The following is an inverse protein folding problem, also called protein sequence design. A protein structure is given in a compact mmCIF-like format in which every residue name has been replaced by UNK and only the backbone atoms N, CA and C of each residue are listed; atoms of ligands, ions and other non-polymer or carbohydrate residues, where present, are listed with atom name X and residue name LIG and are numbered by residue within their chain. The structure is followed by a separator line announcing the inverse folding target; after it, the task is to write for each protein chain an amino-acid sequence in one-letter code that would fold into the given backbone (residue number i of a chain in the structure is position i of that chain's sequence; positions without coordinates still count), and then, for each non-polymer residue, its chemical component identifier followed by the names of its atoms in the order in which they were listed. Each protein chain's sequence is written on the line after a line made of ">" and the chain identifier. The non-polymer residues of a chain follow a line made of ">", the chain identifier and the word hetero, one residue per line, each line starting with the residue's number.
data_IF_743799439691
#
_entry.id   IF_743799439691
#
_cell.length_a   1.000
_cell.length_b   1.000
_cell.length_c   1.000
_cell.angle_alpha   90.00
_cell.angle_beta   90.00
_cell.angle_gamma   90.00
#
_symmetry.space_group_name_H-M   'P 1'
#
loop_
_entity.id
_entity.type
_entity.pdbx_description
1 polymer ?
#
# COMPACT_ATOMS: atom_id res chain seq x y z
N UNK A 1 38.65 -53.64 5.32
CA UNK A 1 37.87 -53.74 6.50
C UNK A 1 38.09 -52.74 7.31
N UNK A 2 37.17 -51.23 6.95
CA UNK A 2 36.11 -51.26 5.75
C UNK A 2 35.10 -51.07 7.21
N UNK A 3 34.69 -50.27 7.75
CA UNK A 3 34.05 -49.60 8.79
C UNK A 3 33.94 -48.45 9.30
N UNK A 4 33.28 -47.44 9.49
CA UNK A 4 32.17 -46.83 8.76
C UNK A 4 32.06 -45.46 8.04
N UNK A 5 31.45 -45.24 7.25
CA UNK A 5 31.24 -43.75 6.64
C UNK A 5 29.55 -43.57 7.14
N UNK A 6 29.69 -42.59 8.08
CA UNK A 6 28.33 -42.05 8.94
C UNK A 6 28.73 -40.51 8.31
N UNK A 7 27.48 -40.46 6.82
CA UNK A 7 27.58 -39.00 6.35
C UNK A 7 26.54 -38.17 6.71
N UNK A 8 27.24 -36.99 7.35
CA UNK A 8 26.75 -36.42 7.96
C UNK A 8 25.58 -35.16 7.29
N UNK A 9 24.57 -36.05 6.57
CA UNK A 9 22.82 -34.91 6.16
C UNK A 9 22.49 -33.87 6.87
N UNK A 10 23.52 -32.80 7.38
CA UNK A 10 23.00 -31.81 8.24
C UNK A 10 22.10 -31.38 7.59
N UNK A 11 20.33 -31.43 8.03
CA UNK A 11 19.58 -30.88 7.35
C UNK A 11 19.51 -29.32 6.72
N UNK A 12 19.41 -29.02 5.51
CA UNK A 12 18.74 -27.56 4.99
C UNK A 12 17.64 -27.35 5.26
N UNK A 13 17.07 -27.68 6.25
CA UNK A 13 16.03 -26.91 6.33
C UNK A 13 16.23 -25.55 6.33
N UNK A 14 16.18 -25.14 5.17
CA UNK A 14 15.49 -23.78 4.84
C UNK A 14 14.87 -23.27 5.27
N UNK A 15 14.83 -22.42 6.42
CA UNK A 15 13.47 -21.21 6.90
C UNK A 15 12.95 -20.32 5.87
N UNK A 16 11.67 -20.96 5.08
CA UNK A 16 11.39 -20.42 4.42
C UNK A 16 10.29 -19.87 5.41
N UNK A 17 10.52 -18.42 5.88
CA UNK A 17 10.22 -17.95 6.58
C UNK A 17 8.60 -17.14 5.29
N UNK A 18 7.53 -16.62 5.89
CA UNK A 18 6.69 -16.63 4.51
C UNK A 18 7.36 -15.39 4.53
N UNK A 19 7.71 -14.84 3.18
CA UNK A 19 7.91 -13.90 2.42
C UNK A 19 6.78 -13.34 2.32
N UNK A 20 6.62 -12.06 3.56
CA UNK A 20 5.65 -11.19 3.35
C UNK A 20 5.69 -10.10 2.05
N UNK A 21 4.77 -10.11 0.92
CA UNK A 21 4.84 -9.50 -0.23
C UNK A 21 4.64 -8.21 0.31
N UNK A 22 5.53 -7.48 0.84
CA UNK A 22 6.03 -6.10 1.25
C UNK A 22 4.91 -5.65 -0.08
N UNK A 23 3.98 -4.60 0.18
CA UNK A 23 3.04 -3.56 -0.89
C UNK A 23 4.36 -2.44 -1.40
N UNK A 24 3.96 -2.70 -2.96
CA UNK A 24 4.53 -2.00 -3.76
C UNK A 24 4.23 -0.22 -3.55
N UNK A 25 3.20 -0.02 -2.90
CA UNK A 25 2.59 1.20 -2.30
C UNK A 25 2.53 1.48 -0.66
N UNK A 26 2.64 2.54 -0.46
CA UNK A 26 1.89 3.06 1.08
C UNK A 26 1.13 4.30 0.70
N UNK A 27 0.37 4.57 1.46
CA UNK A 27 -0.87 5.71 0.88
C UNK A 27 -1.46 6.00 2.39
N UNK A 28 -1.21 7.18 2.68
CA UNK A 28 -1.68 7.86 4.08
C UNK A 28 -2.53 9.12 3.99
N UNK A 29 -3.86 8.79 4.31
CA UNK A 29 -5.23 9.92 4.01
C UNK A 29 -5.73 9.94 5.33
N UNK A 30 -5.63 11.84 5.62
CA UNK A 30 -6.31 12.62 6.64
C UNK A 30 -7.01 13.22 6.29
N UNK A 31 -8.50 13.72 7.08
CA UNK A 31 -9.50 14.24 6.30
C UNK A 31 -9.96 15.39 8.08
N UNK A 32 -9.69 16.11 8.01
CA UNK A 32 -9.41 17.23 9.07
C UNK A 32 -9.63 19.25 8.80
N UNK A 33 -10.20 20.05 9.83
CA UNK A 33 -10.81 21.46 9.99
C UNK A 33 -11.21 21.59 8.37
N UNK A 34 -12.38 20.84 7.83
CA UNK A 34 -12.47 21.08 6.57
C UNK A 34 -12.40 20.87 5.57
N UNK A 35 -10.85 19.99 5.32
CA UNK A 35 -10.29 19.46 4.31
C UNK A 35 -9.72 18.08 4.41
N UNK A 36 -9.65 17.17 3.48
CA UNK A 36 -8.87 15.67 2.92
C UNK A 36 -7.97 15.94 2.31
N UNK A 37 -7.23 15.13 2.67
CA UNK A 37 -6.02 14.81 1.65
C UNK A 37 -5.06 13.22 1.06
N UNK A 38 -5.27 12.75 0.51
CA UNK A 38 -4.77 11.54 0.29
C UNK A 38 -3.08 11.43 -0.33
N UNK A 39 -2.36 11.15 0.38
CA UNK A 39 -1.21 11.10 -0.34
C UNK A 39 -0.24 9.14 -0.05
N UNK A 40 0.27 9.18 -1.99
CA UNK A 40 1.09 7.80 -1.84
C UNK A 40 2.05 7.53 -2.09
N UNK A 41 2.98 6.71 -1.86
CA UNK A 41 4.65 6.58 -2.16
C UNK A 41 4.85 4.91 -3.09
N UNK A 42 5.54 5.08 -3.82
CA UNK A 42 6.07 3.58 -4.33
C UNK A 42 7.19 3.43 -3.98
N UNK A 43 7.29 2.79 -2.70
CA UNK A 43 8.28 2.08 -1.36
C UNK A 43 8.83 0.57 -2.22
N UNK A 44 9.03 0.62 -3.50
CA UNK A 44 9.74 -0.64 -3.93
C UNK A 44 10.37 0.35 -5.43
N UNK A 45 11.16 0.42 -5.23
CA UNK A 45 12.05 0.89 -6.37
C UNK A 45 12.33 0.56 -7.59
N UNK A 46 12.18 -1.07 -7.19
CA UNK A 46 12.43 -2.34 -8.76
C UNK A 46 11.05 -2.71 -9.18
N UNK A 47 10.01 -2.56 -8.06
CA UNK A 47 8.48 -3.08 -8.90
C UNK A 47 8.47 -2.04 -10.09
N UNK A 48 7.61 -2.30 -11.22
CA UNK A 48 6.77 -1.88 -12.11
C UNK A 48 6.27 -0.39 -11.99
N UNK A 49 5.87 -0.14 -12.55
CA UNK A 49 5.06 1.67 -12.41
C UNK A 49 3.34 1.03 -11.96
N UNK A 50 3.26 1.78 -11.05
CA UNK A 50 1.67 1.28 -10.24
C UNK A 50 0.28 2.32 -10.85
N UNK A 51 -0.80 0.94 -11.34
CA UNK A 51 -2.00 1.84 -11.46
C UNK A 51 -2.89 1.48 -10.18
N UNK A 52 -3.17 2.63 -9.71
CA UNK A 52 -4.36 2.59 -8.90
C UNK A 52 -5.71 2.81 -8.63
N UNK A 53 -6.41 2.14 -8.13
CA UNK A 53 -7.90 2.99 -7.70
C UNK A 53 -7.56 3.45 -6.30
N UNK A 54 -8.26 4.32 -5.63
CA UNK A 54 -9.02 4.25 -4.19
C UNK A 54 -10.16 4.73 -4.13
N UNK A 55 -11.03 4.36 -2.52
CA UNK A 55 -12.28 4.62 -2.38
C UNK A 55 -12.10 5.28 -0.84
N UNK A 56 -12.43 6.10 -0.30
CA UNK A 56 -12.79 6.75 0.66
C UNK A 56 -13.54 6.99 1.34
N UNK A 57 -14.35 6.69 2.52
CA UNK A 57 -15.44 7.59 2.90
C UNK A 57 -15.25 8.15 4.02
N UNK A 58 -15.63 9.52 3.54
CA UNK A 58 -15.37 10.91 4.39
C UNK A 58 -17.29 11.43 4.96
N UNK A 59 -16.52 12.28 6.40
CA UNK A 59 -17.80 12.54 6.70
C UNK A 59 -17.76 14.02 6.46
N UNK A 60 -18.91 14.83 5.98
CA UNK A 60 -18.90 16.33 5.33
C UNK A 60 -19.36 17.20 7.08
N UNK A 61 -18.83 18.49 6.90
CA UNK A 61 -19.50 19.40 7.55
C UNK A 61 -20.79 19.54 7.86
N UNK A 62 -21.92 19.06 6.25
CA UNK A 62 -22.65 19.14 6.61
C UNK A 62 -23.87 17.83 7.53
N UNK A 63 -22.42 17.00 8.14
CA UNK A 63 -23.33 15.56 8.85
C UNK A 63 -23.44 14.77 7.68
N UNK A 64 -23.47 14.28 6.43
CA UNK A 64 -23.60 13.45 5.96
C UNK A 64 -21.88 12.54 5.55
N UNK A 65 -22.36 11.81 5.66
CA UNK A 65 -21.20 10.70 4.95
C UNK A 65 -21.23 11.02 3.06
N UNK A 66 -19.94 10.95 2.25
CA UNK A 66 -19.29 11.38 1.38
C UNK A 66 -18.44 9.71 0.88
N UNK A 67 -18.62 9.06 -0.33
CA UNK A 67 -17.64 8.58 -0.73
C UNK A 67 -16.78 9.22 -1.91
N UNK A 68 -15.82 9.05 -1.64
CA UNK A 68 -15.08 9.49 -3.00
C UNK A 68 -13.67 8.95 -3.22
N UNK A 69 -13.96 8.95 -4.66
CA UNK A 69 -13.19 7.46 -5.38
C UNK A 69 -12.37 8.34 -6.97
N UNK A 70 -11.55 7.62 -6.98
CA UNK A 70 -10.46 7.85 -8.40
C UNK A 70 -9.26 6.97 -8.63
N UNK A 71 -8.99 7.30 -9.90
CA UNK A 71 -7.21 6.85 -10.24
C UNK A 71 -6.58 6.92 -10.41
N UNK A 72 -4.75 7.15 -10.37
CA UNK A 72 -3.48 7.95 -11.09
C UNK A 72 -2.57 6.50 -10.79
N UNK A 73 -1.67 7.32 -11.40
CA UNK A 73 -0.35 5.80 -11.61
C UNK A 73 0.62 6.84 -11.00
N UNK A 74 1.33 5.69 -10.49
CA UNK A 74 1.82 5.84 -9.42
C UNK A 74 4.16 5.27 -9.74
N UNK A 75 4.65 6.21 -10.33
CA UNK A 75 5.93 5.65 -11.62
C UNK A 75 7.04 5.41 -9.98
N UNK A 76 7.68 4.14 -10.66
CA UNK A 76 8.45 3.65 -9.58
C UNK A 76 9.44 5.07 -8.51
N UNK A 77 10.18 4.46 -7.75
CA UNK A 77 10.60 5.52 -6.73
C UNK A 77 9.55 6.73 -6.30
N UNK A 78 8.47 7.08 -6.77
CA UNK A 78 7.77 8.46 -6.69
C UNK A 78 7.45 8.93 -5.02
N UNK A 79 7.36 9.90 -4.05
CA UNK A 79 6.98 9.82 -2.97
C UNK A 79 6.47 10.92 -2.64
N UNK A 80 5.41 10.72 -1.60
CA UNK A 80 4.34 12.06 -1.16
C UNK A 80 3.50 12.36 -2.23
N UNK A 81 3.38 11.69 -3.42
CA UNK A 81 2.34 11.98 -4.11
C UNK A 81 1.06 12.46 -3.80
N UNK A 82 0.42 13.64 -4.26
CA UNK A 82 -1.23 13.84 -3.56
C UNK A 82 -2.19 13.51 -4.66
N UNK A 83 -2.73 12.17 -4.35
CA UNK A 83 -4.21 11.89 -5.14
C UNK A 83 -4.53 11.94 -5.04
N UNK A 84 -5.33 12.78 -3.81
CA UNK A 84 -6.60 13.12 -4.22
C UNK A 84 -6.39 14.46 -2.91
N UNK A 85 -7.18 15.89 -3.00
CA UNK A 85 -7.12 16.83 -2.20
C UNK A 85 -8.86 17.03 -2.71
N UNK A 86 -9.55 17.57 -1.39
CA UNK A 86 -10.61 17.97 -1.09
C UNK A 86 -11.34 19.23 0.41
N UNK A 87 -12.24 19.21 -0.15
CA UNK A 87 -12.89 20.42 1.08
C UNK A 87 -13.83 19.93 1.00
N UNK A 88 -14.82 20.69 2.28
CA UNK A 88 -16.19 19.85 3.01
C UNK A 88 -16.36 18.93 3.89
N UNK A 89 -14.86 18.42 4.57
CA UNK A 89 -14.88 16.84 5.19
C UNK A 89 -14.35 17.62 6.66
N UNK A 90 -14.62 17.30 7.69
CA UNK A 90 -14.31 17.34 9.15
C UNK A 90 -13.53 15.80 9.56
N UNK A 91 -13.91 15.13 8.88
CA UNK A 91 -12.76 13.52 9.76
C UNK A 91 -13.08 12.52 8.35
N UNK A 92 -12.23 11.57 8.62
CA UNK A 92 -12.04 10.36 8.10
C UNK A 92 -13.54 8.76 8.53
N UNK A 93 -14.04 8.54 7.87
CA UNK A 93 -14.72 7.70 8.59
C UNK A 93 -14.17 6.15 8.56
N UNK A 94 -12.89 6.18 7.74
CA UNK A 94 -12.16 4.60 7.49
C UNK A 94 -11.38 5.11 6.90
N UNK A 95 -10.18 4.75 6.90
CA UNK A 95 -8.57 4.91 6.09
C UNK A 95 -8.78 4.58 4.59
N UNK A 96 -8.39 5.12 3.76
CA UNK A 96 -8.17 5.27 2.44
C UNK A 96 -7.91 4.07 2.04
N UNK A 97 -9.51 3.12 1.41
CA UNK A 97 -8.89 1.79 0.81
C UNK A 97 -8.30 2.49 -1.03
N UNK A 98 -6.73 1.49 -0.72
CA UNK A 98 -6.53 1.73 -2.20
C UNK A 98 -5.69 0.44 -2.82
N UNK A 99 -6.09 0.45 -3.82
CA UNK A 99 -5.98 -1.13 -4.61
C UNK A 99 -4.84 -0.74 -6.22
N UNK A 100 -3.69 -1.49 -6.35
CA UNK A 100 -2.44 -1.27 -6.67
C UNK A 100 -2.23 -2.23 -7.84
N UNK A 101 -1.74 -2.17 -9.14
CA UNK A 101 -1.90 -3.59 -10.03
C UNK A 101 -0.88 -2.78 -10.56
N UNK A 102 0.83 -3.19 -10.74
CA UNK A 102 1.90 -3.08 -11.29
C UNK A 102 1.58 -3.70 -13.06
N UNK A 103 1.62 -2.54 -13.89
CA UNK A 103 2.39 -2.99 -15.67
C UNK A 103 3.05 -4.11 -15.44
N UNK A 104 2.76 -5.34 -16.47
CA UNK A 104 3.40 -6.24 -17.19
C UNK A 104 4.70 -5.58 -18.16
#
# INVERSE_FOLDING_TARGET
>A
MNWLRIATIAALVGCALPAAAKDAVSCGGAAMLGGAQLNCSHVQPKAPPQFCTYSWALHTLAGDQKVVEGSFSLPPGASNVQVYQGSGFDSALSNPIVICRGSH
#
